data_IF_427868316548
#
_entry.id   IF_427868316548
#
_cell.length_a   1.000
_cell.length_b   1.000
_cell.length_c   1.000
_cell.angle_alpha   90.00
_cell.angle_beta   90.00
_cell.angle_gamma   90.00
#
_symmetry.space_group_name_H-M   'P 1'
#
loop_
_entity.id
_entity.type
_entity.pdbx_description
1 polymer ?
#
# COMPACT_ATOMS: atom_id res chain seq x y z
N UNK A 1 22.22 -7.99 12.03
CA UNK A 1 21.35 -7.55 11.01
C UNK A 1 20.64 -6.50 11.05
N UNK A 2 21.44 -5.82 9.89
CA UNK A 2 20.44 -4.34 9.62
C UNK A 2 19.28 -4.50 8.48
N UNK A 3 18.43 -4.45 9.49
CA UNK A 3 17.21 -4.15 8.78
C UNK A 3 17.35 -3.24 7.79
N UNK A 4 17.19 -3.11 6.46
CA UNK A 4 16.52 -2.02 5.70
C UNK A 4 15.81 -0.82 5.80
N UNK A 5 15.28 0.08 5.78
CA UNK A 5 13.87 0.73 5.86
C UNK A 5 13.62 2.23 5.06
N UNK A 6 12.89 2.71 5.23
CA UNK A 6 12.66 3.82 4.57
C UNK A 6 11.60 4.10 5.47
N UNK A 7 11.93 5.39 6.37
CA UNK A 7 10.54 6.11 7.31
C UNK A 7 10.57 7.62 6.40
N UNK A 8 9.29 8.23 6.49
CA UNK A 8 9.41 9.77 6.38
C UNK A 8 9.41 10.45 7.86
N UNK A 9 10.03 11.43 7.65
CA UNK A 9 10.75 12.63 8.69
C UNK A 9 9.10 13.66 8.73
N UNK A 10 8.40 13.65 9.78
CA UNK A 10 7.79 14.71 10.15
C UNK A 10 8.24 15.73 11.26
N UNK A 11 9.72 15.85 11.58
CA UNK A 11 9.98 16.69 12.97
C UNK A 11 10.87 16.84 12.49
N UNK A 12 11.40 18.22 12.60
CA UNK A 12 12.60 18.77 12.69
C UNK A 12 13.82 17.81 13.70
N UNK A 13 15.08 17.26 13.29
CA UNK A 13 15.86 16.58 13.96
C UNK A 13 17.39 17.13 13.73
N UNK A 14 18.13 16.43 14.74
CA UNK A 14 19.46 17.32 14.71
C UNK A 14 20.13 16.32 13.75
N UNK A 15 20.87 17.02 13.11
CA UNK A 15 21.79 16.37 12.25
C UNK A 15 23.26 16.84 12.11
N UNK A 16 24.16 15.89 11.72
CA UNK A 16 25.91 15.88 11.49
C UNK A 16 25.86 16.00 10.06
N UNK A 17 26.26 16.57 9.43
CA UNK A 17 27.06 16.33 7.79
C UNK A 17 28.22 15.38 7.69
N UNK A 18 28.09 14.79 6.55
CA UNK A 18 29.62 14.05 6.42
C UNK A 18 30.85 14.89 6.32
N UNK A 19 30.92 16.28 6.77
CA UNK A 19 31.95 17.35 6.98
C UNK A 19 32.15 17.03 8.50
N UNK A 20 31.28 16.72 9.65
CA UNK A 20 31.45 17.37 10.91
C UNK A 20 30.65 18.30 11.44
N UNK A 21 29.91 18.92 10.54
CA UNK A 21 28.79 20.00 10.99
C UNK A 21 27.85 20.07 11.52
N UNK A 22 27.65 20.29 12.71
CA UNK A 22 26.06 19.94 13.68
C UNK A 22 25.39 20.88 13.20
N UNK A 23 24.31 20.88 12.92
CA UNK A 23 23.02 21.28 12.23
C UNK A 23 21.71 20.80 12.48
N UNK A 24 20.95 20.80 12.24
CA UNK A 24 18.86 20.47 11.76
C UNK A 24 19.13 19.62 10.74
N UNK A 25 18.53 19.10 10.47
CA UNK A 25 18.37 18.06 9.07
C UNK A 25 17.38 18.98 8.45
N UNK A 26 16.02 19.95 8.92
CA UNK A 26 15.42 20.69 7.85
C UNK A 26 16.59 21.81 7.01
N UNK A 27 16.83 22.60 8.19
CA UNK A 27 18.13 23.58 7.57
C UNK A 27 19.09 22.88 6.57
N UNK A 28 19.86 21.82 6.76
CA UNK A 28 21.16 21.74 5.84
C UNK A 28 20.05 21.06 4.44
N UNK A 29 19.03 20.15 4.60
CA UNK A 29 18.58 19.72 3.34
C UNK A 29 17.88 21.16 2.42
N UNK A 30 17.21 22.39 2.99
CA UNK A 30 17.26 23.43 2.37
C UNK A 30 18.71 24.26 1.68
N UNK A 31 19.36 24.32 2.12
CA UNK A 31 20.41 25.23 1.79
C UNK A 31 21.50 24.06 0.85
N UNK A 32 21.16 22.80 0.12
CA UNK A 32 21.81 21.97 -0.41
C UNK A 32 20.64 22.15 -2.15
N UNK A 33 21.32 22.73 -2.76
CA UNK A 33 21.10 23.07 -4.48
C UNK A 33 19.98 21.96 -4.68
N UNK A 34 19.05 22.08 -5.56
CA UNK A 34 17.84 20.72 -6.16
C UNK A 34 19.01 19.94 -7.16
N UNK A 35 18.96 18.59 -7.01
CA UNK A 35 20.09 17.46 -7.44
C UNK A 35 19.40 17.10 -9.17
N UNK A 36 18.03 17.59 -9.21
CA UNK A 36 17.22 17.40 -10.63
C UNK A 36 16.04 17.79 -10.01
N UNK A 37 14.65 18.26 -10.77
CA UNK A 37 13.24 18.08 -11.12
C UNK A 37 13.12 17.49 -12.14
N UNK A 38 11.39 16.68 -11.52
CA UNK A 38 10.52 15.70 -12.17
C UNK A 38 9.70 16.01 -12.34
N UNK A 39 8.87 15.98 -13.63
CA UNK A 39 7.23 15.82 -13.62
C UNK A 39 6.06 14.79 -13.04
N UNK A 40 5.17 14.56 -12.25
CA UNK A 40 4.81 13.92 -11.81
C UNK A 40 3.54 14.18 -12.18
N UNK A 41 2.17 12.99 -12.46
CA UNK A 41 1.00 13.58 -12.66
C UNK A 41 0.91 13.21 -11.14
N UNK A 42 -0.08 13.55 -11.08
CA UNK A 42 -1.09 13.37 -9.51
C UNK A 42 -2.44 13.13 -10.17
N UNK A 43 -3.06 12.19 -9.64
CA UNK A 43 -4.57 12.15 -9.84
C UNK A 43 -5.38 12.35 -9.10
N UNK A 44 -6.27 12.72 -9.68
CA UNK A 44 -7.58 13.35 -9.20
C UNK A 44 -8.08 12.59 -7.74
N UNK A 45 -8.06 13.47 -6.56
CA UNK A 45 -8.19 12.88 -4.99
C UNK A 45 -9.21 13.54 -4.21
N UNK A 46 -10.22 13.39 -3.74
CA UNK A 46 -11.42 14.09 -3.53
C UNK A 46 -11.60 15.35 -4.47
N UNK A 47 -11.56 15.98 -4.08
CA UNK A 47 -11.90 17.66 -4.04
C UNK A 47 -10.85 18.09 -5.63
N UNK A 48 -9.73 17.66 -5.13
CA UNK A 48 -8.91 18.76 -6.04
C UNK A 48 -8.64 17.54 -7.59
N UNK A 49 -8.40 18.53 -8.23
CA UNK A 49 -8.07 17.90 -10.23
C UNK A 49 -7.18 17.17 -10.45
N UNK A 50 -6.97 16.28 -10.76
CA UNK A 50 -5.86 15.97 -11.60
C UNK A 50 -4.71 16.89 -12.04
N UNK A 51 -3.48 16.86 -11.75
CA UNK A 51 -2.52 18.10 -12.21
C UNK A 51 -0.95 17.17 -12.69
N UNK A 52 -0.71 18.24 -13.24
CA UNK A 52 1.12 17.85 -13.45
C UNK A 52 1.28 18.44 -11.67
N UNK A 53 2.80 18.14 -11.59
CA UNK A 53 3.17 18.77 -10.38
C UNK A 53 4.74 18.78 -10.34
N UNK A 54 5.36 19.57 -10.76
CA UNK A 54 7.15 19.58 -10.52
C UNK A 54 7.34 19.61 -9.20
N UNK A 55 8.58 18.42 -9.63
CA UNK A 55 8.84 17.70 -8.22
C UNK A 55 10.13 18.27 -8.00
N UNK A 56 11.42 19.38 -6.98
CA UNK A 56 12.25 19.08 -6.75
C UNK A 56 12.73 18.10 -6.12
N UNK A 57 13.73 17.40 -6.02
CA UNK A 57 14.81 16.21 -5.64
C UNK A 57 16.20 16.51 -5.32
N UNK A 58 16.38 16.53 -3.58
CA UNK A 58 16.99 16.53 -3.21
C UNK A 58 17.67 15.04 -2.53
N UNK A 59 19.05 14.73 -2.84
CA UNK A 59 19.68 13.95 -1.62
C UNK A 59 20.97 14.31 -0.87
N UNK A 60 21.01 13.43 0.20
CA UNK A 60 22.03 13.67 1.04
C UNK A 60 22.60 12.59 1.58
N UNK A 61 23.66 12.44 2.53
CA UNK A 61 24.44 11.61 3.40
C UNK A 61 24.70 11.98 4.68
N UNK A 62 24.41 11.53 6.09
CA UNK A 62 24.88 11.91 6.99
C UNK A 62 24.65 11.46 8.41
N UNK A 63 25.11 12.10 9.36
CA UNK A 63 24.29 11.07 10.69
C UNK A 63 23.35 12.18 11.30
N UNK A 64 22.12 10.81 12.09
CA UNK A 64 21.57 11.38 13.11
C UNK A 64 21.41 10.98 14.49
N UNK A 65 21.28 11.90 15.35
CA UNK A 65 21.71 11.21 16.99
C UNK A 65 20.23 10.41 17.22
N UNK A 66 20.51 9.22 18.14
CA UNK A 66 19.14 8.39 18.08
C UNK A 66 18.30 9.01 19.23
N UNK A 67 18.86 9.76 20.33
CA UNK A 67 18.41 10.05 21.46
C UNK A 67 18.71 11.65 21.63
N UNK A 68 18.25 12.42 22.32
CA UNK A 68 18.11 13.21 22.63
C UNK A 68 18.98 13.56 24.16
N UNK A 69 20.04 14.33 24.54
CA UNK A 69 20.47 14.46 25.64
C UNK A 69 19.39 14.25 26.57
N UNK A 70 18.42 14.81 26.79
CA UNK A 70 17.10 15.17 27.80
C UNK A 70 16.53 13.98 28.33
N UNK A 71 16.44 12.72 27.29
CA UNK A 71 15.64 11.98 27.93
C UNK A 71 16.10 11.08 28.77
N UNK A 72 17.36 10.96 29.17
CA UNK A 72 18.08 10.06 30.69
C UNK A 72 18.65 11.22 31.55
N UNK A 73 17.68 10.67 32.60
CA UNK A 73 18.79 11.60 33.65
C UNK A 73 18.91 12.74 34.00
N UNK A 74 19.30 13.26 35.54
CA UNK A 74 19.69 14.33 35.66
C UNK A 74 21.72 14.45 35.45
N UNK A 75 21.56 16.03 35.09
CA UNK A 75 22.96 16.44 34.27
C UNK A 75 23.93 15.50 34.97
N UNK A 76 24.11 15.26 36.18
CA UNK A 76 25.05 14.16 36.93
C UNK A 76 25.64 12.81 36.18
N UNK A 77 24.85 12.36 35.55
CA UNK A 77 25.08 10.75 35.00
C UNK A 77 25.67 11.07 33.44
N UNK A 78 26.99 9.91 33.29
CA UNK A 78 27.79 9.86 32.43
C UNK A 78 26.84 9.30 31.52
N UNK A 79 25.45 9.12 30.89
CA UNK A 79 25.45 8.21 29.88
C UNK A 79 25.97 8.42 28.73
N UNK A 80 26.75 7.47 28.30
CA UNK A 80 27.24 7.48 26.85
C UNK A 80 26.49 6.43 26.02
N UNK A 81 25.93 7.23 25.93
CA UNK A 81 25.03 6.60 24.44
C UNK A 81 24.40 8.20 23.57
N UNK A 82 25.77 8.13 23.01
CA UNK A 82 25.88 9.25 21.73
C UNK A 82 25.59 8.60 20.47
N UNK A 83 24.74 7.21 20.19
CA UNK A 83 24.99 6.59 19.11
C UNK A 83 24.48 7.49 18.32
N UNK A 84 25.37 7.26 17.20
CA UNK A 84 24.61 8.45 15.60
C UNK A 84 24.27 6.93 14.79
N UNK A 85 23.32 7.23 14.08
CA UNK A 85 23.08 6.57 12.50
C UNK A 85 23.03 7.14 11.79
N UNK A 86 24.31 6.21 10.73
CA UNK A 86 24.22 6.87 9.47
C UNK A 86 22.77 6.42 8.10
N UNK A 87 23.07 7.59 7.77
CA UNK A 87 21.65 7.93 6.78
C UNK A 87 21.57 8.16 6.28
N UNK A 88 20.85 7.87 4.77
CA UNK A 88 20.70 8.77 3.24
C UNK A 88 19.29 9.47 3.41
N UNK A 89 19.06 10.64 3.15
CA UNK A 89 17.99 11.91 3.43
C UNK A 89 17.63 12.01 1.58
N UNK A 90 16.58 11.77 1.53
CA UNK A 90 15.68 12.15 -0.10
C UNK A 90 14.50 13.03 0.65
N UNK A 91 14.83 13.86 -0.41
CA UNK A 91 13.18 15.07 -0.05
C UNK A 91 12.64 15.00 -1.78
N UNK A 92 11.60 15.40 -1.79
CA UNK A 92 11.15 15.35 -2.76
C UNK A 92 9.75 16.48 -2.53
N UNK A 93 10.05 17.94 -3.08
CA UNK A 93 9.37 18.70 -2.76
C UNK A 93 8.58 19.25 -3.61
N UNK A 94 7.24 19.80 -4.49
CA UNK A 94 6.53 20.63 -5.10
C UNK A 94 7.06 21.70 -5.23
N UNK A 95 7.76 22.20 -6.19
CA UNK A 95 7.93 23.95 -6.89
C UNK A 95 5.91 24.64 -7.28
N UNK A 96 5.96 25.49 -6.52
CA UNK A 96 4.80 26.86 -6.85
C UNK A 96 3.43 25.74 -6.81
N UNK A 97 3.35 25.14 -5.81
CA UNK A 97 1.99 24.33 -5.94
C UNK A 97 0.36 25.16 -6.04
N UNK A 98 -0.32 24.74 -6.81
CA UNK A 98 -1.60 25.53 -6.94
C UNK A 98 -2.06 25.89 -5.48
N UNK A 99 -2.70 27.02 -5.59
CA UNK A 99 -3.50 27.88 -4.50
C UNK A 99 -4.98 27.17 -3.94
N UNK A 100 -4.65 26.69 -2.62
CA UNK A 100 -5.58 26.08 -1.57
C UNK A 100 -5.27 24.48 -1.72
N UNK A 101 -4.03 23.98 -2.55
CA UNK A 101 -3.52 22.66 -2.81
C UNK A 101 -2.72 22.44 -1.82
N UNK A 102 -2.62 21.67 -0.77
CA UNK A 102 -1.86 20.63 -0.04
C UNK A 102 -0.09 20.32 -0.94
N UNK A 103 0.49 21.07 -0.63
CA UNK A 103 1.90 20.86 -1.63
C UNK A 103 2.14 19.40 -0.93
N UNK A 104 2.88 18.52 -1.95
CA UNK A 104 3.88 17.25 -2.07
C UNK A 104 5.09 17.63 -1.46
N UNK A 105 5.86 17.51 -0.38
CA UNK A 105 7.02 17.30 0.73
C UNK A 105 7.09 16.47 1.20
N UNK A 106 8.09 15.43 0.94
CA UNK A 106 8.18 14.10 1.87
C UNK A 106 9.95 14.22 1.77
N UNK A 107 10.20 14.18 3.08
CA UNK A 107 11.33 14.28 3.37
C UNK A 107 11.55 12.66 3.73
N UNK A 108 12.41 11.72 3.43
CA UNK A 108 12.82 10.37 3.68
C UNK A 108 13.54 10.17 3.96
N UNK A 109 14.12 9.48 5.16
CA UNK A 109 15.21 9.21 5.52
C UNK A 109 15.47 7.29 5.50
N UNK A 110 16.47 6.93 5.02
CA UNK A 110 17.03 5.65 4.73
C UNK A 110 18.17 5.09 5.08
N UNK A 111 18.51 3.68 5.71
CA UNK A 111 20.02 3.18 5.55
C UNK A 111 20.01 2.87 4.23
N UNK A 112 19.19 2.76 3.32
CA UNK A 112 19.87 2.18 1.93
C UNK A 112 20.49 3.29 0.85
N UNK A 113 21.93 3.03 0.46
CA UNK A 113 22.34 3.78 0.08
C UNK A 113 22.01 4.72 -1.04
N UNK A 114 22.07 5.83 -0.90
CA UNK A 114 21.61 7.59 -2.21
C UNK A 114 22.81 8.10 -2.63
N UNK A 115 23.24 7.75 -3.78
CA UNK A 115 24.72 8.02 -4.21
C UNK A 115 24.34 9.27 -6.09
N UNK A 116 22.89 8.66 -6.39
CA UNK A 116 22.90 9.30 -7.59
C UNK A 116 21.39 9.74 -7.43
N UNK A 117 20.78 10.04 -8.55
CA UNK A 117 19.76 10.45 -8.63
C UNK A 117 18.42 8.89 -9.24
N UNK A 118 18.78 8.11 -9.96
CA UNK A 118 18.10 6.79 -9.93
C UNK A 118 17.87 6.10 -8.69
N UNK A 119 18.50 6.27 -7.70
CA UNK A 119 18.94 5.94 -6.35
C UNK A 119 17.59 6.73 -5.82
N UNK A 120 17.76 8.09 -5.71
CA UNK A 120 16.47 8.58 -4.64
C UNK A 120 15.50 8.81 -5.28
N UNK A 121 14.89 8.21 -6.96
CA UNK A 121 13.50 7.95 -6.85
C UNK A 121 13.53 6.61 -6.76
N UNK A 122 14.00 5.33 -6.61
CA UNK A 122 14.08 4.07 -6.46
C UNK A 122 12.82 4.27 -4.46
N UNK A 123 14.03 4.64 -4.82
CA UNK A 123 13.83 5.47 -2.46
C UNK A 123 12.03 5.67 -2.46
N UNK A 124 12.24 7.07 -3.51
CA UNK A 124 10.76 7.49 -3.30
C UNK A 124 9.75 6.59 -3.96
N UNK A 125 9.70 5.76 -5.02
CA UNK A 125 8.97 4.74 -5.70
C UNK A 125 8.50 3.75 -4.54
N UNK A 126 9.55 3.19 -3.94
CA UNK A 126 8.94 2.23 -2.98
C UNK A 126 8.55 3.21 -1.49
N UNK A 127 8.70 4.52 -0.94
CA UNK A 127 7.66 4.91 -0.22
C UNK A 127 6.54 5.63 -0.89
N UNK A 128 5.95 5.48 -2.14
CA UNK A 128 4.79 5.77 -2.80
C UNK A 128 4.08 4.27 -2.65
N UNK A 129 4.55 3.31 -2.37
CA UNK A 129 3.79 1.80 -2.23
C UNK A 129 3.41 2.22 -0.60
N UNK A 130 3.59 3.03 0.40
CA UNK A 130 2.82 2.87 1.40
C UNK A 130 1.91 2.79 1.73
N UNK A 131 0.61 3.83 0.42
CA UNK A 131 -0.49 3.73 0.80
C UNK A 131 -1.39 1.99 0.58
N UNK A 132 -0.43 1.26 -0.33
CA UNK A 132 -1.08 0.07 -0.12
C UNK A 132 -1.78 -0.88 1.06
N UNK A 133 -0.66 0.01 2.34
CA UNK A 133 -1.37 -1.16 3.61
C UNK A 133 -2.88 -0.26 4.07
N UNK A 134 -3.42 1.03 3.59
CA UNK A 134 -3.93 1.90 3.72
C UNK A 134 -5.46 1.07 2.61
N UNK A 135 -5.24 0.64 1.48
CA UNK A 135 -6.51 -0.08 0.39
C UNK A 135 -6.50 -1.25 1.57
N UNK A 136 -5.15 -1.54 2.55
CA UNK A 136 -5.66 -3.04 2.91
C UNK A 136 -6.43 -3.10 3.92
N UNK A 137 -6.19 -1.94 4.64
CA UNK A 137 -7.23 -1.43 5.75
C UNK A 137 -8.45 -0.98 5.92
N UNK A 138 -8.68 -0.61 4.46
CA UNK A 138 -9.80 -0.03 3.64
C UNK A 138 -10.97 -1.40 3.56
N UNK A 139 -10.26 -2.34 3.31
CA UNK A 139 -11.36 -3.79 2.94
C UNK A 139 -11.54 -4.03 3.87
N UNK A 140 -10.65 -4.55 5.02
CA UNK A 140 -10.72 -5.00 6.45
C UNK A 140 -11.64 -4.01 7.25
N UNK A 141 -11.43 -2.96 7.77
CA UNK A 141 -12.64 -2.12 8.30
C UNK A 141 -14.35 -1.42 7.45
N UNK A 142 -13.83 -1.32 6.07
CA UNK A 142 -15.20 -0.96 5.33
C UNK A 142 -15.69 -1.76 4.56
N UNK A 143 -14.90 -2.87 3.72
CA UNK A 143 -15.36 -4.14 3.29
C UNK A 143 -15.97 -5.13 4.44
N UNK A 144 -15.03 -5.56 5.32
CA UNK A 144 -15.45 -6.95 6.13
C UNK A 144 -16.42 -6.49 7.11
N UNK A 145 -16.46 -5.03 7.23
CA UNK A 145 -16.88 -4.23 8.48
C UNK A 145 -16.99 -5.23 10.04
N UNK A 146 -15.26 -4.69 10.38
CA UNK A 146 -15.07 -5.34 11.36
C UNK A 146 -15.13 -4.58 13.13
N UNK A 147 -15.39 -3.08 12.51
CA UNK A 147 -15.78 -2.58 13.67
C UNK A 147 -17.31 -2.17 13.82
N UNK A 148 -17.77 -2.92 12.92
CA UNK A 148 -19.49 -3.10 13.16
C UNK A 148 -19.71 -4.62 13.64
N UNK A 149 -18.26 -5.43 14.45
CA UNK A 149 -18.90 -6.65 14.68
C UNK A 149 -19.56 -6.60 16.28
N UNK A 150 -20.63 -7.27 16.78
CA UNK A 150 -21.74 -7.21 17.81
C UNK A 150 -21.12 -8.60 18.59
N UNK A 151 -19.59 -8.96 18.57
CA UNK A 151 -19.58 -10.18 18.90
C UNK A 151 -19.18 -10.16 20.64
N UNK A 152 -19.62 -10.44 21.58
CA UNK A 152 -19.74 -10.41 22.97
C UNK A 152 -18.19 -10.78 24.12
N UNK A 153 -17.51 -11.11 23.52
CA UNK A 153 -16.18 -11.39 23.65
C UNK A 153 -15.11 -10.52 22.70
N UNK A 154 -14.08 -10.17 23.57
CA UNK A 154 -12.43 -10.10 23.21
C UNK A 154 -12.17 -11.04 22.34
N UNK A 155 -12.17 -12.47 22.75
CA UNK A 155 -11.55 -13.98 22.19
C UNK A 155 -12.18 -13.96 20.89
N UNK A 156 -13.36 -13.70 20.70
CA UNK A 156 -14.22 -14.29 19.41
C UNK A 156 -13.91 -12.89 18.54
N UNK A 157 -13.90 -11.79 19.00
CA UNK A 157 -13.28 -10.71 17.96
C UNK A 157 -12.11 -10.25 17.48
N UNK A 158 -11.13 -11.19 18.50
CA UNK A 158 -9.95 -11.32 17.91
C UNK A 158 -9.88 -12.64 16.55
N UNK A 159 -9.95 -13.48 17.00
CA UNK A 159 -10.37 -14.52 16.07
C UNK A 159 -11.18 -14.24 14.38
N UNK A 160 -12.13 -13.16 14.83
CA UNK A 160 -12.73 -12.42 13.31
C UNK A 160 -11.82 -11.87 12.53
N UNK A 161 -11.23 -10.90 13.45
CA UNK A 161 -10.09 -10.01 12.53
C UNK A 161 -9.36 -10.88 12.23
N UNK A 162 -8.57 -11.46 12.56
CA UNK A 162 -7.94 -12.51 12.11
C UNK A 162 -7.86 -13.35 10.46
N UNK A 163 -9.26 -13.99 10.86
CA UNK A 163 -9.74 -14.57 9.32
C UNK A 163 -9.83 -13.39 8.30
N UNK A 164 -10.56 -12.37 8.89
CA UNK A 164 -10.60 -11.30 7.91
C UNK A 164 -9.68 -10.38 7.54
N UNK A 165 -8.54 -10.38 8.15
CA UNK A 165 -7.59 -10.18 7.76
C UNK A 165 -7.00 -10.82 6.72
N UNK A 166 -6.89 -12.22 6.41
CA UNK A 166 -6.74 -12.93 5.19
C UNK A 166 -7.50 -12.88 4.24
N UNK A 167 -8.65 -12.81 4.50
CA UNK A 167 -9.55 -12.28 3.42
C UNK A 167 -9.50 -11.14 2.58
N UNK A 168 -8.80 -9.77 3.77
CA UNK A 168 -8.21 -8.61 3.38
C UNK A 168 -7.29 -8.67 2.44
N UNK A 169 -6.26 -9.37 3.01
CA UNK A 169 -5.43 -9.52 2.30
C UNK A 169 -5.41 -9.96 0.60
N UNK A 170 -5.94 -11.20 1.06
CA UNK A 170 -6.63 -11.86 -0.33
C UNK A 170 -7.25 -10.99 -1.31
N UNK A 171 -8.23 -10.01 -1.34
CA UNK A 171 -9.20 -9.22 -1.96
C UNK A 171 -7.61 -8.14 -2.76
N UNK A 172 -6.93 -7.99 -1.62
CA UNK A 172 -5.75 -6.93 -2.15
C UNK A 172 -4.95 -7.32 -3.33
N UNK A 173 -4.40 -8.80 -2.63
CA UNK A 173 -3.95 -9.52 -3.89
C UNK A 173 -4.59 -9.46 -4.93
N UNK A 174 -5.34 -10.13 -4.85
CA UNK A 174 -5.99 -10.32 -6.45
C UNK A 174 -6.66 -8.76 -7.52
N UNK A 175 -6.26 -7.85 -6.66
CA UNK A 175 -6.28 -6.97 -7.67
C UNK A 175 -4.93 -5.83 -8.27
N UNK A 176 -4.05 -6.34 -7.46
CA UNK A 176 -2.55 -6.37 -8.20
C UNK A 176 -2.22 -6.80 -8.98
N UNK A 177 -2.07 -8.51 -8.54
CA UNK A 177 -1.63 -9.64 -9.54
C UNK A 177 -2.33 -10.07 -10.53
N UNK A 178 -3.81 -9.23 -10.91
CA UNK A 178 -4.66 -9.08 -11.66
C UNK A 178 -3.96 -8.26 -13.33
N UNK A 179 -3.20 -7.00 -12.31
CA UNK A 179 -2.37 -6.49 -13.19
C UNK A 179 -0.90 -6.49 -13.61
N UNK A 180 -0.46 -7.18 -12.51
CA UNK A 180 1.50 -7.96 -12.95
C UNK A 180 1.24 -9.02 -13.34
N UNK A 181 1.03 -10.14 -13.33
CA UNK A 181 0.63 -11.29 -13.90
C UNK A 181 -0.81 -11.69 -14.56
N UNK A 182 -1.50 -10.90 -15.44
CA UNK A 182 -3.29 -11.27 -16.15
C UNK A 182 -3.31 -12.21 -16.19
N UNK A 183 -1.65 -12.99 -17.18
CA UNK A 183 -2.26 -14.20 -17.87
C UNK A 183 -1.48 -15.56 -16.90
N UNK A 184 -1.59 -15.52 -15.92
CA UNK A 184 -1.44 -16.45 -15.50
C UNK A 184 -2.80 -17.45 -15.23
N UNK A 185 -2.53 -18.61 -14.67
CA UNK A 185 -3.95 -19.35 -14.20
C UNK A 185 -4.37 -19.12 -13.06
N UNK A 186 -5.76 -18.93 -12.85
CA UNK A 186 -6.65 -18.10 -11.93
C UNK A 186 -6.42 -18.97 -10.43
N UNK A 187 -5.83 -20.31 -10.26
CA UNK A 187 -5.44 -21.79 -10.16
C UNK A 187 -4.50 -21.00 -9.09
N UNK A 188 -3.71 -20.63 -9.40
CA UNK A 188 -2.56 -19.94 -8.64
C UNK A 188 -3.31 -19.57 -7.05
N UNK A 189 -4.36 -18.76 -6.90
CA UNK A 189 -5.32 -18.16 -6.18
C UNK A 189 -6.51 -18.14 -6.06
N UNK A 190 -7.30 -18.31 -6.64
CA UNK A 190 -8.41 -18.77 -6.11
C UNK A 190 -8.58 -20.55 -6.66
N UNK A 191 -9.21 -20.87 -5.29
CA UNK A 191 -9.67 -22.58 -5.45
C UNK A 191 -11.03 -23.13 -6.40
N UNK A 192 -10.42 -24.08 -6.87
CA UNK A 192 -11.50 -24.66 -8.01
C UNK A 192 -12.81 -24.55 -7.74
N UNK A 193 -13.49 -24.56 -7.04
CA UNK A 193 -14.90 -24.23 -6.77
C UNK A 193 -15.07 -22.47 -7.12
N UNK A 194 -13.97 -21.76 -6.30
CA UNK A 194 -14.25 -20.20 -6.15
C UNK A 194 -14.18 -19.99 -7.67
N UNK A 195 -13.22 -20.27 -8.87
CA UNK A 195 -13.24 -19.98 -10.33
C UNK A 195 -14.30 -20.73 -10.68
N UNK A 196 -14.86 -22.07 -10.75
CA UNK A 196 -15.81 -22.53 -11.21
C UNK A 196 -16.99 -21.93 -11.10
N UNK A 197 -17.44 -21.63 -9.70
CA UNK A 197 -18.60 -21.02 -9.29
C UNK A 197 -18.41 -19.49 -10.32
N UNK A 198 -17.21 -18.90 -10.27
CA UNK A 198 -17.64 -17.56 -10.89
C UNK A 198 -17.76 -17.78 -12.79
N UNK A 199 -17.65 -18.63 -12.81
CA UNK A 199 -17.51 -19.70 -14.43
C UNK A 199 -19.25 -19.41 -14.21
N UNK A 200 -19.72 -20.11 -13.74
CA UNK A 200 -21.22 -20.84 -13.70
C UNK A 200 -21.61 -19.23 -14.01
N UNK A 201 -21.44 -18.18 -12.92
CA UNK A 201 -22.16 -17.51 -12.61
C UNK A 201 -22.25 -16.18 -13.55
N UNK A 202 -20.89 -16.36 -14.87
CA UNK A 202 -20.79 -15.30 -15.49
C UNK A 202 -21.84 -16.12 -16.74
N UNK A 203 -20.94 -16.86 -17.30
CA UNK A 203 -21.62 -17.55 -18.10
C UNK A 203 -23.23 -18.39 -18.31
N UNK A 204 -23.94 -18.62 -16.75
CA UNK A 204 -25.38 -19.04 -16.93
C UNK A 204 -25.14 -20.69 -17.29
N UNK A 205 -24.47 -21.43 -16.83
CA UNK A 205 -24.27 -22.91 -17.46
C UNK A 205 -23.28 -23.47 -16.28
N UNK A 206 -23.67 -24.48 -16.52
CA UNK A 206 -23.39 -25.67 -15.23
C UNK A 206 -21.89 -26.70 -16.07
N UNK A 207 -21.94 -26.23 -17.60
CA UNK A 207 -20.85 -27.15 -18.02
C UNK A 207 -19.68 -25.65 -17.76
N UNK A 208 -18.66 -27.04 -16.91
CA UNK A 208 -17.07 -26.00 -16.63
C UNK A 208 -15.94 -26.32 -18.00
N UNK A 209 -15.43 -25.48 -17.96
CA UNK A 209 -14.84 -26.23 -19.06
C UNK A 209 -13.09 -26.62 -18.66
N UNK A 210 -12.15 -27.76 -19.16
CA UNK A 210 -10.88 -28.61 -18.33
C UNK A 210 -10.01 -27.47 -18.09
N UNK A 211 -9.86 -26.33 -18.62
CA UNK A 211 -8.68 -25.56 -18.88
C UNK A 211 -9.18 -24.04 -17.65
N UNK A 212 -8.52 -23.95 -16.43
CA UNK A 212 -9.04 -22.62 -15.52
C UNK A 212 -8.50 -21.39 -16.68
N UNK A 213 -9.40 -20.24 -16.39
CA UNK A 213 -9.42 -19.05 -16.93
C UNK A 213 -8.33 -18.49 -16.18
N UNK A 214 -7.67 -17.41 -17.49
CA UNK A 214 -6.59 -16.48 -17.06
C UNK A 214 -6.59 -15.76 -15.62
N UNK A 215 -6.02 -15.15 -14.92
CA UNK A 215 -6.14 -14.38 -13.51
C UNK A 215 -7.10 -13.43 -13.76
N UNK A 216 -6.90 -12.32 -14.93
CA UNK A 216 -7.69 -11.35 -15.67
C UNK A 216 -9.24 -11.47 -15.89
N UNK A 217 -9.29 -12.12 -16.66
CA UNK A 217 -10.73 -12.91 -17.11
C UNK A 217 -11.67 -13.59 -15.60
N UNK A 218 -11.02 -14.34 -14.48
CA UNK A 218 -11.64 -14.42 -13.04
C UNK A 218 -11.58 -13.26 -12.24
N UNK A 219 -10.54 -12.03 -12.62
CA UNK A 219 -11.23 -11.27 -12.02
C UNK A 219 -12.14 -10.07 -12.25
N UNK A 220 -12.39 -10.14 -13.84
CA UNK A 220 -13.39 -9.59 -14.12
C UNK A 220 -14.57 -10.30 -13.66
N UNK A 221 -14.69 -11.31 -13.82
CA UNK A 221 -16.13 -11.63 -13.59
C UNK A 221 -16.31 -11.52 -12.06
N UNK A 222 -15.11 -11.67 -11.32
CA UNK A 222 -15.25 -11.33 -9.50
C UNK A 222 -15.79 -9.93 -9.46
N UNK A 223 -15.09 -8.84 -10.36
CA UNK A 223 -15.56 -7.81 -10.68
C UNK A 223 -16.89 -7.40 -10.98
N UNK A 224 -17.24 -8.27 -11.84
CA UNK A 224 -18.94 -7.86 -12.23
C UNK A 224 -19.88 -8.38 -11.03
N UNK A 225 -19.26 -9.65 -10.38
CA UNK A 225 -20.48 -9.38 -9.40
C UNK A 225 -20.33 -8.71 -8.10
N UNK A 226 -19.27 -7.84 -8.03
CA UNK A 226 -18.80 -6.78 -7.42
C UNK A 226 -19.92 -5.25 -8.21
N UNK A 227 -20.57 -5.54 -9.10
CA UNK A 227 -21.19 -4.49 -9.92
C UNK A 227 -20.14 -3.73 -10.92
N UNK A 228 -19.00 -4.20 -11.43
CA UNK A 228 -18.13 -3.69 -12.11
C UNK A 228 -18.95 -4.00 -13.65
N UNK A 229 -18.76 -2.51 -14.89
CA UNK A 229 -19.29 -2.99 -15.59
C UNK A 229 -18.64 -3.50 -16.81
N UNK A 230 -17.28 -2.90 -16.77
CA UNK A 230 -16.26 -3.60 -17.38
C UNK A 230 -16.05 -2.55 -19.27
N UNK A 231 -16.44 -1.41 -19.05
CA UNK A 231 -16.63 -0.75 -20.17
C UNK A 231 -14.88 -0.51 -20.38
N UNK A 232 -14.73 0.31 -21.67
CA UNK A 232 -13.69 0.51 -22.59
C UNK A 232 -12.63 1.43 -21.53
N UNK A 233 -13.00 2.46 -21.06
CA UNK A 233 -12.55 3.75 -20.04
C UNK A 233 -12.57 3.68 -18.59
N UNK A 234 -13.54 2.16 -17.97
CA UNK A 234 -13.27 1.75 -16.59
C UNK A 234 -11.92 1.63 -16.31
N UNK A 235 -11.47 2.08 -14.89
CA UNK A 235 -10.67 2.23 -14.31
C UNK A 235 -10.30 0.55 -14.04
N UNK A 236 -9.06 -0.02 -13.31
CA UNK A 236 -8.93 -0.89 -12.47
C UNK A 236 -9.88 -1.31 -11.55
N UNK A 237 -9.69 -2.66 -11.37
CA UNK A 237 -11.14 -3.08 -10.43
C UNK A 237 -10.57 -2.38 -9.10
N UNK A 238 -10.89 -1.70 -8.45
CA UNK A 238 -10.70 -1.32 -7.07
C UNK A 238 -11.49 -2.09 -5.90
N UNK A 239 -10.46 -2.31 -5.06
CA UNK A 239 -10.68 -3.56 -3.70
C UNK A 239 -11.79 -3.55 -3.30
N UNK A 240 -12.58 -2.75 -3.30
CA UNK A 240 -14.07 -2.37 -2.55
C UNK A 240 -15.10 -3.64 -3.74
N UNK A 241 -15.20 -3.14 -5.17
CA UNK A 241 -15.65 -3.92 -5.91
C UNK A 241 -14.96 -5.38 -5.73
N UNK A 242 -14.25 -5.69 -5.62
CA UNK A 242 -13.93 -7.35 -5.46
C UNK A 242 -13.93 -7.82 -4.07
N UNK A 243 -14.09 -6.95 -3.23
CA UNK A 243 -14.69 -7.62 -1.75
C UNK A 243 -16.40 -7.61 -1.79
N UNK A 244 -16.90 -7.10 -2.84
CA UNK A 244 -18.36 -7.03 -3.21
C UNK A 244 -18.62 -8.37 -3.79
N UNK A 245 -17.67 -8.46 -5.09
CA UNK A 245 -17.68 -9.70 -5.86
C UNK A 245 -17.53 -10.90 -5.14
N UNK A 246 -16.59 -10.68 -4.14
CA UNK A 246 -15.98 -12.06 -3.60
C UNK A 246 -17.28 -12.09 -2.49
N UNK A 247 -17.90 -11.44 -1.49
CA UNK A 247 -19.17 -11.93 -0.62
C UNK A 247 -20.28 -12.38 -1.49
N UNK A 248 -20.23 -12.07 -2.82
CA UNK A 248 -21.39 -12.42 -3.48
C UNK A 248 -21.15 -14.35 -4.11
N UNK A 249 -19.50 -14.39 -4.24
CA UNK A 249 -19.41 -15.57 -4.73
C UNK A 249 -19.50 -16.46 -3.67
N UNK A 250 -18.91 -16.12 -2.31
CA UNK A 250 -18.87 -16.80 -1.56
C UNK A 250 -20.63 -17.43 -1.31
N UNK A 251 -21.72 -16.24 -1.21
CA UNK A 251 -23.18 -17.06 -1.15
C UNK A 251 -23.03 -17.77 -2.58
N UNK A 252 -22.92 -17.33 -3.42
CA UNK A 252 -23.09 -18.54 -5.00
C UNK A 252 -22.38 -19.90 -4.50
N UNK A 253 -21.39 -19.90 -3.85
CA UNK A 253 -20.95 -21.05 -3.06
C UNK A 253 -21.40 -22.23 -2.76
N UNK A 254 -22.11 -21.63 -1.41
CA UNK A 254 -23.04 -22.18 -0.07
C UNK A 254 -24.36 -22.45 -1.28
N UNK A 255 -24.45 -22.20 -2.00
CA UNK A 255 -26.03 -22.45 -2.71
C UNK A 255 -25.62 -23.01 -3.47
N UNK A 256 -24.95 -23.38 -4.48
CA UNK A 256 -24.54 -24.74 -5.15
C UNK A 256 -24.02 -25.70 -4.74
N UNK A 257 -23.14 -25.73 -3.02
CA UNK A 257 -23.01 -26.59 -2.04
C UNK A 257 -24.37 -27.59 -1.70
N UNK A 258 -25.47 -26.89 -1.54
CA UNK A 258 -27.09 -27.70 -1.03
C UNK A 258 -27.69 -28.12 -2.32
N UNK A 259 -27.02 -27.84 -3.71
CA UNK A 259 -27.80 -28.18 -4.74
C UNK A 259 -26.89 -29.65 -5.01
N UNK A 260 -25.68 -29.63 -4.94
CA UNK A 260 -24.91 -30.47 -5.41
C UNK A 260 -25.21 -31.31 -4.72
N UNK A 261 -25.22 -31.14 -3.22
CA UNK A 261 -25.65 -32.28 -2.02
C UNK A 261 -26.96 -33.36 -2.12
N UNK A 262 -27.74 -32.43 -2.37
CA UNK A 262 -29.08 -33.07 -2.69
C UNK A 262 -28.83 -33.70 -3.78
N UNK A 263 -28.33 -33.72 -4.72
CA UNK A 263 -28.56 -34.71 -6.08
C UNK A 263 -27.45 -35.89 -5.79
N UNK A 264 -26.94 -36.04 -4.62
CA UNK A 264 -26.21 -37.41 -4.31
C UNK A 264 -26.80 -38.18 -3.51
N UNK A 265 -28.17 -37.73 -3.37
CA UNK A 265 -28.89 -39.49 -2.99
C UNK A 265 -30.10 -39.92 -3.49
#
# INVERSE_FOLDING_TARGET
MGTLFIVRNRQNRKFISTEGRKTNLQTHINQISAKKEIVIQVPKKNNEAARMANIEIKYMSGLIPIRTPSLYGSKNTDHKISDKVVLYVVRAKEIAPPKGVEAIDWLLLTNVPVTNFEDAIERINWYKLRWKIEEYFRVLKSGCKIENSRLATKERLEKLIAIKSIIAFKILYLSKVAISHPQEVCTKILTSQEWQTLYIREHKTIFIPKEPPTMKQAIIWLGKLGRFMNRKSDKLLGTMTLWRGYENLTESIKILSIFLSQNCG
#
